data_IF_569890578300
#
_entry.id   IF_569890578300
#
_cell.length_a   1.000
_cell.length_b   1.000
_cell.length_c   1.000
_cell.angle_alpha   90.00
_cell.angle_beta   90.00
_cell.angle_gamma   90.00
#
_symmetry.space_group_name_H-M   'P 1'
#
loop_
_entity.id
_entity.type
_entity.pdbx_description
1 polymer ?
#
# COMPACT_ATOMS: atom_id res chain seq x y z
N UNK A 1 35.17 57.73 -70.70
CA UNK A 1 33.84 58.39 -69.45
C UNK A 1 33.72 57.21 -69.23
N UNK A 2 34.11 57.59 -67.73
CA UNK A 2 33.61 56.57 -67.06
C UNK A 2 32.34 56.78 -65.91
N UNK A 3 31.23 56.19 -65.64
CA UNK A 3 29.99 55.87 -65.03
C UNK A 3 30.78 55.09 -63.71
N UNK A 4 30.63 55.49 -62.76
CA UNK A 4 30.24 54.96 -61.28
C UNK A 4 29.28 55.23 -60.47
N UNK A 5 28.30 54.01 -60.55
CA UNK A 5 27.41 53.41 -60.39
C UNK A 5 27.40 53.59 -58.54
N UNK A 6 27.03 54.09 -57.51
CA UNK A 6 26.92 54.18 -56.40
C UNK A 6 25.36 53.61 -55.82
N UNK A 7 25.30 52.18 -55.37
CA UNK A 7 24.59 51.82 -54.78
C UNK A 7 24.33 52.09 -53.57
N UNK A 8 23.13 51.99 -52.99
CA UNK A 8 22.45 52.59 -51.26
C UNK A 8 23.13 51.32 -50.57
N UNK A 9 23.81 51.09 -49.51
CA UNK A 9 23.89 49.97 -48.37
C UNK A 9 22.56 50.08 -47.79
N UNK A 10 21.70 49.48 -47.65
CA UNK A 10 20.56 48.66 -47.16
C UNK A 10 21.39 47.55 -45.70
N UNK A 11 21.42 48.31 -44.55
CA UNK A 11 21.54 47.87 -43.31
C UNK A 11 19.93 46.96 -42.44
N UNK A 12 20.70 45.96 -42.69
CA UNK A 12 19.41 44.80 -41.88
C UNK A 12 19.39 44.72 -40.20
N UNK A 13 18.76 45.63 -40.34
CA UNK A 13 18.47 45.60 -38.10
C UNK A 13 17.99 44.43 -37.94
N UNK A 14 19.02 42.87 -37.93
CA UNK A 14 18.41 41.82 -37.32
C UNK A 14 17.70 42.40 -35.72
N UNK A 15 16.23 42.37 -35.57
CA UNK A 15 15.21 42.19 -34.66
C UNK A 15 15.71 40.71 -33.93
N UNK A 16 16.12 41.27 -32.61
CA UNK A 16 16.24 39.63 -31.79
C UNK A 16 15.23 39.35 -30.70
N UNK A 17 14.09 38.38 -31.04
CA UNK A 17 13.38 38.22 -30.31
C UNK A 17 13.58 37.73 -29.03
N UNK A 18 13.65 38.40 -27.54
CA UNK A 18 13.69 37.89 -26.77
C UNK A 18 12.62 36.98 -26.49
N UNK A 19 12.77 35.77 -26.37
CA UNK A 19 11.78 34.36 -26.06
C UNK A 19 11.40 34.20 -24.72
N UNK A 20 10.37 34.78 -24.06
CA UNK A 20 10.43 34.83 -22.21
C UNK A 20 10.66 33.39 -22.36
N UNK A 21 11.59 33.18 -21.22
CA UNK A 21 11.89 31.33 -20.80
C UNK A 21 10.69 31.78 -19.43
N UNK A 22 9.67 31.09 -19.50
CA UNK A 22 8.60 30.48 -18.47
C UNK A 22 9.14 29.55 -17.70
N UNK A 23 9.93 30.11 -16.48
CA UNK A 23 10.24 28.58 -15.54
C UNK A 23 8.87 28.24 -14.89
N UNK A 24 8.60 26.96 -15.44
CA UNK A 24 7.42 26.53 -14.57
C UNK A 24 8.12 26.31 -13.45
N UNK A 25 7.42 26.54 -12.29
CA UNK A 25 7.66 26.22 -10.93
C UNK A 25 6.92 24.82 -10.77
N UNK A 26 7.67 24.22 -11.09
CA UNK A 26 7.51 22.90 -10.46
C UNK A 26 6.54 22.73 -9.27
N UNK A 27 5.49 22.77 -8.69
CA UNK A 27 5.03 22.47 -6.92
C UNK A 27 5.54 21.26 -6.34
N UNK A 28 6.65 21.97 -5.61
CA UNK A 28 7.06 20.60 -4.71
C UNK A 28 5.84 19.62 -3.86
N UNK A 29 5.61 19.07 -4.57
CA UNK A 29 4.50 18.26 -3.78
C UNK A 29 4.18 18.05 -2.41
N UNK A 30 3.86 18.76 -1.51
CA UNK A 30 3.73 19.40 0.28
C UNK A 30 3.38 17.51 0.45
N UNK A 31 4.21 16.87 1.10
CA UNK A 31 3.68 15.96 1.69
C UNK A 31 3.70 15.74 3.27
N UNK A 32 3.11 15.32 4.46
CA UNK A 32 3.21 15.10 5.34
C UNK A 32 3.47 13.42 6.11
N UNK A 33 3.75 13.76 7.41
CA UNK A 33 3.96 11.91 8.10
C UNK A 33 2.60 12.22 8.88
N UNK A 34 2.03 10.84 8.76
CA UNK A 34 1.15 10.51 9.89
C UNK A 34 1.54 9.02 10.83
N UNK A 35 1.11 9.28 11.64
CA UNK A 35 1.83 9.17 13.14
C UNK A 35 0.46 8.36 13.54
N UNK A 36 0.21 7.07 13.80
CA UNK A 36 -0.70 5.88 14.06
C UNK A 36 -0.54 5.84 15.52
N UNK A 37 -1.23 5.76 16.70
CA UNK A 37 -1.10 5.17 17.92
C UNK A 37 -2.17 3.54 18.14
N UNK A 38 -1.59 2.70 17.79
CA UNK A 38 -2.78 2.01 17.91
C UNK A 38 -2.56 0.81 19.33
N UNK A 39 -3.98 1.02 20.12
CA UNK A 39 -4.56 0.56 21.30
C UNK A 39 -5.43 -0.20 21.33
N UNK A 40 -5.33 -1.79 22.17
CA UNK A 40 -6.42 -2.12 22.41
C UNK A 40 -8.24 -1.27 23.46
N UNK A 41 -8.44 -2.22 23.93
CA UNK A 41 -9.90 -1.08 24.06
C UNK A 41 -9.65 -1.14 25.87
N UNK A 42 -8.29 -1.62 26.36
CA UNK A 42 -7.58 -1.46 27.43
C UNK A 42 -6.79 0.00 27.41
N UNK A 43 -6.41 0.73 26.23
CA UNK A 43 -5.37 1.01 26.12
C UNK A 43 -4.03 0.84 25.99
N UNK A 44 -4.01 -0.80 26.22
CA UNK A 44 -2.49 -1.40 25.99
C UNK A 44 -2.42 -1.17 24.28
N UNK A 45 -0.40 -0.71 24.21
CA UNK A 45 -0.37 -1.11 22.46
C UNK A 45 -0.58 -2.25 22.08
N UNK A 46 -1.37 -1.94 20.80
CA UNK A 46 -1.58 -3.08 19.63
C UNK A 46 -0.78 -3.00 18.49
N UNK A 47 -0.27 -4.11 19.10
CA UNK A 47 1.24 -4.57 17.62
C UNK A 47 0.53 -5.33 16.55
N UNK A 48 0.86 -5.49 15.22
CA UNK A 48 0.81 -5.96 14.17
C UNK A 48 -0.57 -5.29 13.78
N UNK A 49 -1.40 -4.59 14.07
CA UNK A 49 -2.91 -4.02 13.47
C UNK A 49 -2.07 -3.90 12.30
N UNK A 50 -2.87 -3.27 10.94
CA UNK A 50 -2.56 -2.77 9.73
C UNK A 50 -3.46 -1.69 9.84
N UNK A 51 -2.95 -0.40 9.65
CA UNK A 51 -3.39 0.37 9.17
C UNK A 51 -2.91 1.28 7.66
N UNK A 52 -4.47 2.54 7.10
CA UNK A 52 -4.13 2.24 5.81
C UNK A 52 -5.27 3.83 5.63
N UNK A 53 -4.71 4.82 4.29
CA UNK A 53 -5.61 5.74 4.43
C UNK A 53 -6.29 5.83 2.54
N UNK A 54 -7.26 5.50 2.90
CA UNK A 54 -7.90 5.65 1.71
C UNK A 54 -8.42 6.88 0.92
N UNK A 55 -8.42 7.20 0.14
CA UNK A 55 -9.11 8.45 -1.15
C UNK A 55 -9.82 7.93 -2.23
N UNK A 56 -10.09 8.66 -3.04
CA UNK A 56 -10.43 8.73 -4.43
C UNK A 56 -8.87 9.01 -5.38
N UNK A 57 -7.70 9.86 -4.66
CA UNK A 57 -6.56 10.16 -5.07
C UNK A 57 -5.52 9.13 -4.99
N UNK A 58 -5.81 8.49 -3.93
CA UNK A 58 -4.40 7.58 -3.37
C UNK A 58 -5.24 6.14 -4.33
N UNK A 59 -6.27 6.35 -4.38
CA UNK A 59 -6.55 4.76 -5.19
C UNK A 59 -6.14 4.85 -6.53
N UNK A 60 -6.24 6.50 -6.97
CA UNK A 60 -5.68 6.42 -8.43
C UNK A 60 -3.87 6.40 -8.47
N UNK A 61 -3.16 6.46 -7.78
CA UNK A 61 -1.95 6.04 -7.38
C UNK A 61 -1.65 4.31 -6.92
N UNK A 62 -2.36 3.35 -6.67
CA UNK A 62 -1.98 2.49 -6.77
C UNK A 62 -1.04 2.05 -7.38
N UNK A 63 -0.06 1.03 -7.17
CA UNK A 63 1.08 0.28 -8.10
C UNK A 63 1.06 -1.20 -7.67
N UNK A 64 0.76 -2.66 -8.46
CA UNK A 64 0.97 -3.54 -7.51
C UNK A 64 2.46 -3.29 -7.34
N UNK A 65 2.30 -4.46 -6.64
CA UNK A 65 3.89 -5.12 -6.41
C UNK A 65 4.02 -6.74 -6.89
N UNK A 66 5.28 -6.90 -7.10
CA UNK A 66 5.89 -8.25 -7.70
C UNK A 66 6.90 -8.72 -6.54
N UNK A 67 7.18 -10.17 -6.87
CA UNK A 67 7.59 -10.58 -5.68
C UNK A 67 7.61 -11.21 -4.53
N UNK A 68 6.54 -10.36 -4.45
CA UNK A 68 5.74 -11.50 -2.81
C UNK A 68 5.45 -12.63 -2.37
N UNK A 69 5.74 -12.93 -1.67
CA UNK A 69 5.95 -14.21 -1.03
C UNK A 69 5.06 -14.28 0.76
N UNK A 70 4.58 -15.36 0.81
CA UNK A 70 3.49 -15.85 1.76
C UNK A 70 4.18 -17.49 2.06
N UNK A 71 5.35 -17.45 2.65
CA UNK A 71 5.58 -19.07 2.66
C UNK A 71 4.99 -19.80 3.75
N UNK A 72 5.31 -21.21 3.83
CA UNK A 72 4.79 -22.02 4.50
C UNK A 72 6.14 -22.78 5.23
N UNK A 73 5.89 -22.72 6.52
CA UNK A 73 7.30 -23.64 7.10
C UNK A 73 6.81 -23.34 8.61
N UNK A 74 7.23 -24.87 9.39
CA UNK A 74 7.03 -24.70 10.47
C UNK A 74 5.70 -25.17 10.65
N UNK A 75 4.94 -25.19 9.80
CA UNK A 75 3.04 -25.46 9.48
C UNK A 75 2.28 -24.11 9.85
N UNK A 76 3.20 -23.58 9.53
CA UNK A 76 2.20 -22.06 9.48
C UNK A 76 2.47 -21.12 8.17
N UNK A 77 1.55 -20.58 8.06
CA UNK A 77 2.29 -18.99 6.92
C UNK A 77 3.38 -17.80 7.11
N UNK A 78 4.08 -17.30 6.80
CA UNK A 78 5.25 -16.16 7.21
C UNK A 78 5.31 -15.20 5.85
N UNK A 79 4.64 -14.03 6.28
CA UNK A 79 3.94 -13.93 7.31
C UNK A 79 3.19 -14.16 8.26
N UNK A 80 2.46 -13.97 8.92
CA UNK A 80 0.99 -13.95 9.53
C UNK A 80 0.40 -13.06 8.76
N UNK A 81 0.59 -11.89 8.71
CA UNK A 81 -0.42 -11.19 7.79
C UNK A 81 0.41 -10.38 6.87
N UNK A 82 0.07 -10.56 5.97
CA UNK A 82 0.90 -10.02 4.44
C UNK A 82 -0.17 -9.26 4.37
N UNK A 83 0.72 -7.65 3.68
CA UNK A 83 -0.32 -7.07 3.30
C UNK A 83 -0.03 -5.94 1.57
N UNK A 84 -0.66 -6.05 1.07
CA UNK A 84 -0.34 -5.79 -0.29
C UNK A 84 -1.32 -4.61 -1.24
N UNK A 85 -0.76 -3.93 -1.65
CA UNK A 85 -1.53 -3.15 -3.00
C UNK A 85 -2.32 -3.95 -4.24
N UNK A 86 -3.60 -3.75 -4.22
CA UNK A 86 -4.53 -4.42 -5.28
C UNK A 86 -3.56 -4.53 -6.35
N UNK A 87 -4.11 -5.59 -7.49
CA UNK A 87 -3.47 -6.04 -8.70
C UNK A 87 -1.94 -6.96 -8.00
N UNK A 88 -1.14 -6.99 -6.97
CA UNK A 88 -0.36 -7.64 -6.68
C UNK A 88 0.02 -8.83 -6.52
N UNK A 89 0.57 -9.89 -7.19
CA UNK A 89 0.99 -11.19 -6.92
C UNK A 89 1.87 -11.61 -5.90
N UNK A 90 1.10 -12.98 -5.25
CA UNK A 90 1.41 -13.54 -4.14
C UNK A 90 2.23 -14.99 -4.37
N UNK A 91 3.47 -15.79 -3.91
CA UNK A 91 4.17 -16.62 -4.37
C UNK A 91 4.04 -17.29 -3.09
N UNK A 92 3.36 -18.36 -3.11
CA UNK A 92 3.51 -19.63 -1.78
C UNK A 92 4.61 -20.48 -1.83
N UNK A 93 5.48 -20.29 -1.49
CA UNK A 93 6.89 -21.51 -1.31
C UNK A 93 6.34 -22.43 0.01
N UNK A 94 6.51 -23.57 -0.25
CA UNK A 94 6.52 -24.59 0.87
C UNK A 94 8.05 -24.75 1.46
N UNK A 95 8.34 -24.93 2.10
CA UNK A 95 9.51 -24.76 3.08
C UNK A 95 9.78 -26.23 3.99
N UNK A 96 8.21 -26.88 4.07
CA UNK A 96 7.93 -28.52 4.99
C UNK A 96 8.49 -29.08 4.13
N UNK A 97 8.67 -30.36 4.67
CA UNK A 97 9.42 -31.53 4.45
C UNK A 97 7.48 -32.36 4.05
N UNK A 98 6.99 -32.02 4.92
CA UNK A 98 5.36 -32.31 4.53
C UNK A 98 4.72 -31.44 3.40
N UNK A 99 3.62 -31.67 2.59
CA UNK A 99 2.70 -31.25 1.53
C UNK A 99 2.18 -30.23 2.66
N UNK A 100 1.70 -29.27 1.75
CA UNK A 100 0.47 -27.96 2.55
C UNK A 100 -0.84 -28.47 1.06
N UNK A 101 -1.77 -27.55 1.59
CA UNK A 101 -2.74 -27.52 0.95
C UNK A 101 -3.54 -26.03 1.01
N UNK A 102 -3.09 -25.05 0.24
CA UNK A 102 -3.58 -23.54 0.59
C UNK A 102 -4.57 -23.85 -0.06
N UNK A 103 -5.70 -22.81 0.57
CA UNK A 103 -6.80 -22.30 0.07
C UNK A 103 -7.36 -21.45 0.37
N UNK A 104 -8.34 -20.12 0.05
CA UNK A 104 -8.86 -19.27 0.41
C UNK A 104 -10.79 -19.49 -0.42
N UNK A 105 -11.62 -18.96 0.79
CA UNK A 105 -13.04 -18.73 0.36
C UNK A 105 -13.40 -17.32 0.20
N UNK A 106 -12.50 -16.56 0.85
CA UNK A 106 -12.73 -15.45 0.87
C UNK A 106 -13.66 -13.98 -0.13
N UNK A 107 -14.59 -14.05 0.20
CA UNK A 107 -15.03 -12.81 -1.11
C UNK A 107 -13.85 -11.92 -1.67
N UNK A 108 -12.76 -11.55 -0.87
CA UNK A 108 -11.69 -10.49 -1.79
C UNK A 108 -10.60 -12.00 -2.91
N UNK A 109 -11.02 -12.78 -2.32
CA UNK A 109 -10.20 -13.75 -3.40
C UNK A 109 -10.23 -14.89 -3.06
N UNK A 110 -11.09 -16.32 -4.35
CA UNK A 110 -11.08 -17.62 -3.78
C UNK A 110 -9.74 -18.19 -4.70
N UNK A 111 -9.16 -18.79 -4.22
CA UNK A 111 -8.33 -19.89 -4.83
C UNK A 111 -7.89 -21.47 -3.92
N UNK A 112 -7.27 -21.92 -4.32
CA UNK A 112 -6.62 -23.16 -4.30
C UNK A 112 -5.65 -23.85 -4.68
N UNK A 113 -4.70 -23.72 -4.16
CA UNK A 113 -3.31 -24.64 -3.99
C UNK A 113 -3.20 -25.94 -4.33
N UNK A 114 -3.77 -27.47 -4.71
CA UNK A 114 -3.96 -28.44 -4.11
C UNK A 114 -2.61 -29.14 -3.85
N UNK A 115 -2.53 -29.57 -2.41
CA UNK A 115 -1.18 -30.61 -2.16
C UNK A 115 0.54 -30.48 -2.90
N UNK A 116 1.41 -29.87 -2.57
CA UNK A 116 2.65 -29.51 -3.18
C UNK A 116 3.19 -29.34 -2.02
N UNK A 117 4.67 -29.74 -2.52
CA UNK A 117 6.18 -29.24 -2.04
C UNK A 117 6.37 -28.35 -2.69
N UNK A 118 7.49 -27.69 -2.00
CA UNK A 118 8.69 -26.51 -3.15
C UNK A 118 7.54 -25.66 -3.31
N UNK A 119 7.64 -24.78 -4.72
CA UNK A 119 7.01 -23.48 -5.08
C UNK A 119 6.24 -24.09 -6.03
N UNK A 120 4.90 -23.40 -6.59
CA UNK A 120 4.18 -23.53 -7.31
C UNK A 120 4.78 -22.61 -8.79
N UNK A 121 4.49 -22.86 -9.56
CA UNK A 121 4.65 -22.50 -10.62
C UNK A 121 4.38 -20.60 -11.11
N UNK A 122 2.90 -20.54 -10.64
CA UNK A 122 2.57 -19.12 -11.03
C UNK A 122 1.84 -18.41 -9.66
N UNK A 123 1.92 -17.48 -9.79
CA UNK A 123 1.94 -16.93 -8.58
C UNK A 123 -0.16 -16.68 -8.69
N UNK A 124 -0.38 -16.03 -7.28
CA UNK A 124 -2.13 -16.01 -6.96
C UNK A 124 -1.90 -14.70 -7.35
N UNK A 125 -3.02 -13.52 -8.52
CA UNK A 125 -2.96 -12.39 -8.49
C UNK A 125 -3.86 -11.61 -7.13
N UNK A 126 -4.36 -10.97 -6.51
CA UNK A 126 -5.22 -10.35 -5.58
C UNK A 126 -5.57 -9.21 -6.37
N UNK A 127 -6.60 -9.23 -7.18
CA UNK A 127 -7.60 -8.41 -7.85
C UNK A 127 -8.27 -7.12 -7.21
N UNK A 128 -8.86 -7.69 -6.06
CA UNK A 128 -10.47 -7.21 -5.45
C UNK A 128 -9.55 -6.80 -3.59
N UNK A 129 -9.89 -5.73 -3.63
CA UNK A 129 -9.41 -4.89 -2.17
C UNK A 129 -10.14 -5.57 -0.99
N UNK A 130 -9.54 -6.02 0.08
CA UNK A 130 -10.60 -7.09 1.12
C UNK A 130 -9.25 -7.81 1.79
N UNK A 131 -10.09 -8.50 2.85
CA UNK A 131 -9.60 -9.57 3.55
C UNK A 131 -9.62 -10.99 3.06
N UNK A 132 -8.26 -11.51 3.16
CA UNK A 132 -8.35 -12.60 2.41
C UNK A 132 -7.90 -13.90 3.71
N UNK A 133 -8.50 -14.49 3.92
CA UNK A 133 -8.13 -15.77 5.40
C UNK A 133 -7.42 -16.85 4.32
N UNK A 134 -6.22 -17.19 4.44
CA UNK A 134 -5.60 -18.77 4.46
C UNK A 134 -5.87 -19.57 5.40
N UNK A 135 -6.25 -20.99 5.00
CA UNK A 135 -6.02 -22.06 5.49
C UNK A 135 -5.22 -23.00 4.71
N UNK A 136 -5.22 -24.34 5.32
CA UNK A 136 -4.48 -25.41 5.00
C UNK A 136 -5.51 -26.81 5.47
N UNK A 137 -5.53 -27.61 4.57
CA UNK A 137 -6.74 -28.43 4.57
C UNK A 137 -5.84 -29.97 5.19
N UNK A 138 -5.17 -28.99 5.42
CA UNK A 138 -4.69 -31.21 6.66
C UNK A 138 -3.91 -30.42 7.72
N UNK A 139 -3.35 -29.44 8.23
CA UNK A 139 -3.12 -28.63 9.48
C UNK A 139 -4.33 -27.57 9.87
N UNK A 140 -5.05 -27.78 10.62
CA UNK A 140 -6.16 -27.19 10.76
C UNK A 140 -5.61 -25.58 11.27
N UNK A 141 -4.52 -25.71 11.94
CA UNK A 141 -3.83 -24.56 12.84
C UNK A 141 -3.25 -23.69 11.99
N UNK A 142 -3.23 -24.00 10.53
CA UNK A 142 -2.34 -23.08 9.80
C UNK A 142 -3.16 -22.04 9.12
N UNK A 143 -3.18 -21.01 9.46
CA UNK A 143 -4.27 -19.76 9.17
C UNK A 143 -2.82 -18.91 8.76
N UNK A 144 -3.30 -17.79 8.13
CA UNK A 144 -2.80 -16.42 7.52
C UNK A 144 -3.71 -15.66 7.07
N UNK A 145 -3.69 -14.39 7.21
CA UNK A 145 -4.30 -13.58 6.07
C UNK A 145 -3.65 -12.52 5.00
N UNK A 146 -3.99 -12.13 4.33
CA UNK A 146 -3.47 -11.38 3.10
C UNK A 146 -4.32 -10.08 3.42
N UNK A 147 -4.16 -9.16 3.26
CA UNK A 147 -4.80 -7.93 3.45
C UNK A 147 -4.84 -7.27 2.31
N UNK A 148 -5.55 -7.00 1.13
CA UNK A 148 -5.22 -5.91 -0.09
C UNK A 148 -5.87 -4.95 0.24
N UNK A 149 -4.98 -3.56 -0.10
CA UNK A 149 -5.40 -2.16 0.39
C UNK A 149 -5.64 -1.41 -1.07
N UNK A 150 -6.55 -1.19 -1.72
CA UNK A 150 -6.37 0.26 -2.59
C UNK A 150 -6.00 1.49 -2.26
N UNK A 151 -4.91 1.20 -1.36
CA UNK A 151 -4.14 2.58 -1.22
C UNK A 151 -2.75 2.29 -1.19
N UNK A 152 -1.98 3.29 -1.88
CA UNK A 152 -0.48 3.22 -1.43
C UNK A 152 -0.08 3.39 0.06
N UNK A 153 -0.73 4.16 0.55
CA UNK A 153 -0.47 4.25 2.22
C UNK A 153 -0.77 3.64 3.10
N UNK A 154 0.29 2.66 3.07
CA UNK A 154 -0.38 1.63 4.54
C UNK A 154 0.82 1.34 5.34
N UNK A 155 0.58 1.01 6.72
CA UNK A 155 1.75 0.43 7.49
C UNK A 155 1.05 -0.62 8.95
N UNK A 156 1.89 -1.55 9.40
CA UNK A 156 1.82 -2.27 10.20
C UNK A 156 2.16 -1.68 11.40
N UNK A 157 1.09 -1.98 12.30
CA UNK A 157 2.01 -1.09 13.72
C UNK A 157 3.29 -2.13 14.21
N UNK A 158 4.52 -1.67 14.60
CA UNK A 158 5.61 -2.34 15.36
C UNK A 158 4.62 -3.10 16.97
N UNK A 159 5.26 -4.46 16.65
CA UNK A 159 4.54 -5.40 17.81
C UNK A 159 4.48 -4.70 19.53
N UNK A 160 5.83 -4.32 19.54
CA UNK A 160 6.16 -4.11 21.24
C UNK A 160 5.78 -2.55 21.16
N UNK A 161 5.72 -1.56 20.27
CA UNK A 161 4.83 -0.12 20.58
C UNK A 161 3.54 0.19 20.17
N UNK A 162 2.70 -0.53 19.27
CA UNK A 162 1.35 -0.10 19.05
C UNK A 162 1.73 0.77 17.60
N UNK A 163 2.62 1.23 17.07
CA UNK A 163 2.87 2.42 16.59
C UNK A 163 3.02 2.49 15.18
N UNK A 164 2.48 3.34 14.02
CA UNK A 164 2.81 3.15 12.91
C UNK A 164 3.10 4.33 12.27
N UNK A 165 3.82 4.47 11.21
CA UNK A 165 4.35 5.76 10.88
C UNK A 165 3.96 5.54 8.90
N UNK A 166 3.05 6.79 8.59
CA UNK A 166 3.02 6.32 6.92
C UNK A 166 3.95 8.19 6.10
N UNK A 167 4.52 8.07 5.69
CA UNK A 167 5.38 8.89 4.85
C UNK A 167 4.63 9.13 3.73
N UNK A 168 5.10 10.61 3.20
CA UNK A 168 4.63 11.17 1.93
C UNK A 168 3.12 10.88 1.99
N UNK A 169 2.34 11.17 3.09
CA UNK A 169 1.19 11.60 2.38
C UNK A 169 0.69 12.89 1.68
N UNK A 170 0.15 12.93 0.75
CA UNK A 170 -0.64 14.03 0.45
C UNK A 170 -1.78 14.75 1.36
N UNK A 171 -1.37 16.33 1.52
CA UNK A 171 -2.72 16.96 2.12
C UNK A 171 -4.17 16.93 1.41
N UNK A 172 -4.81 16.29 2.50
CA UNK A 172 -6.61 16.09 1.94
C UNK A 172 -7.17 15.32 3.26
N UNK A 173 -8.69 15.15 2.58
CA UNK A 173 -9.56 14.25 3.68
C UNK A 173 -9.24 12.50 3.48
N UNK A 174 -8.88 11.63 4.22
CA UNK A 174 -8.53 10.20 3.75
C UNK A 174 -9.79 9.76 5.16
N UNK A 175 -9.84 8.15 4.28
CA UNK A 175 -10.79 7.41 5.18
C UNK A 175 -9.58 6.98 6.34
N UNK A 176 -9.30 6.69 7.34
CA UNK A 176 -8.27 6.34 7.85
C UNK A 176 -9.18 4.86 8.51
N UNK A 177 -8.61 3.74 8.07
CA UNK A 177 -8.70 2.26 8.11
C UNK A 177 -7.69 1.69 9.33
N UNK A 178 -8.39 0.17 9.60
CA UNK A 178 -7.81 0.29 10.79
C UNK A 178 -7.76 -1.28 11.17
N UNK A 179 -7.44 -2.36 11.04
CA UNK A 179 -7.92 -3.81 10.84
C UNK A 179 -6.56 -4.44 11.77
N UNK A 180 -7.22 -5.46 12.35
CA UNK A 180 -6.19 -6.17 13.36
C UNK A 180 -6.53 -8.21 13.01
N UNK A 181 -5.91 -8.96 12.59
CA UNK A 181 -6.30 -10.56 12.98
C UNK A 181 -7.47 -10.79 13.79
N UNK A 182 -7.38 -10.47 14.56
CA UNK A 182 -7.68 -10.90 16.41
C UNK A 182 -9.46 -10.01 16.27
N UNK A 183 -9.64 -9.37 15.00
CA UNK A 183 -10.97 -9.31 14.62
C UNK A 183 -11.69 -10.18 14.24
N UNK A 184 -12.99 -10.11 14.63
CA UNK A 184 -14.09 -11.54 14.07
C UNK A 184 -13.95 -11.71 12.65
N UNK A 185 -13.99 -13.03 12.19
CA UNK A 185 -14.19 -13.23 10.85
C UNK A 185 -14.95 -12.48 9.87
N UNK A 186 -14.74 -11.77 9.46
CA UNK A 186 -15.72 -10.74 8.53
C UNK A 186 -16.64 -9.68 8.53
N UNK A 187 -15.61 -9.02 10.17
CA UNK A 187 -15.56 -7.87 10.34
C UNK A 187 -14.99 -6.80 9.33
N UNK A 188 -15.71 -5.76 9.33
CA UNK A 188 -15.00 -4.58 8.49
C UNK A 188 -13.78 -3.73 9.66
N UNK A 189 -12.71 -3.60 9.00
CA UNK A 189 -11.81 -2.73 9.51
C UNK A 189 -12.23 -1.39 10.71
N UNK A 190 -12.06 -0.84 11.62
CA UNK A 190 -12.43 0.33 12.00
C UNK A 190 -12.08 1.23 10.90
N UNK A 191 -12.84 2.16 10.81
CA UNK A 191 -12.92 3.61 10.15
C UNK A 191 -13.07 5.06 11.01
N UNK A 192 -12.12 6.06 10.47
CA UNK A 192 -12.27 6.84 10.90
C UNK A 192 -11.89 8.32 9.80
N UNK A 193 -12.59 9.32 10.07
CA UNK A 193 -11.90 10.56 8.70
C UNK A 193 -11.13 11.04 9.37
N UNK A 194 -10.13 11.33 9.02
CA UNK A 194 -8.58 12.08 9.18
C UNK A 194 -8.25 13.11 7.74
N UNK A 195 -7.74 14.43 8.48
CA UNK A 195 -7.13 15.36 7.54
C UNK A 195 -6.08 15.34 7.69
N UNK A 196 -5.17 15.10 6.67
CA UNK A 196 -3.61 15.41 6.43
C UNK A 196 -3.31 16.90 5.81
N UNK A 197 -2.62 17.43 6.85
CA UNK A 197 -2.37 19.02 6.85
C UNK A 197 -1.15 18.99 5.06
N UNK A 198 -0.60 19.60 4.39
CA UNK A 198 0.23 20.01 3.41
C UNK A 198 1.57 19.69 3.73
N UNK A 199 1.65 19.76 5.01
CA UNK A 199 3.02 20.42 5.81
C UNK A 199 3.00 19.44 6.76
N UNK A 200 4.09 19.08 7.72
CA UNK A 200 4.22 18.62 8.90
C UNK A 200 4.15 17.19 9.29
N UNK A 201 3.85 16.99 10.48
CA UNK A 201 2.86 15.67 10.90
C UNK A 201 1.84 15.49 11.41
N UNK A 202 0.79 14.40 11.50
CA UNK A 202 -0.12 14.54 11.89
C UNK A 202 -0.44 13.33 12.81
N UNK A 203 -0.85 13.78 14.13
CA UNK A 203 -0.80 12.01 14.93
C UNK A 203 -2.33 11.65 15.40
N UNK A 204 -2.12 10.46 15.55
CA UNK A 204 -3.87 9.82 15.55
C UNK A 204 -3.89 9.21 16.48
N UNK A 205 -4.53 8.65 17.69
CA UNK A 205 -4.84 7.40 18.16
C UNK A 205 -5.85 6.89 17.93
N UNK A 206 -5.98 5.27 17.53
CA UNK A 206 -6.92 4.20 17.24
C UNK A 206 -7.28 3.37 18.43
N UNK A 207 -8.90 3.30 18.93
CA UNK A 207 -8.87 2.37 19.95
C UNK A 207 -9.80 1.06 18.82
N UNK A 208 -8.72 -0.15 19.38
CA UNK A 208 -9.63 -1.16 18.93
C UNK A 208 -10.61 -1.86 19.84
N UNK A 209 -11.34 -1.84 19.87
CA UNK A 209 -12.45 -2.70 20.34
C UNK A 209 -12.99 -4.18 19.80
N UNK A 210 -13.25 -5.24 20.87
CA UNK A 210 -14.42 -5.76 19.77
C UNK A 210 -13.13 -7.12 19.63
N UNK A 211 -11.69 -7.06 19.37
CA UNK A 211 -10.55 -8.07 19.71
C UNK A 211 -10.97 -9.60 19.95
N UNK A 212 -10.61 -10.42 19.22
CA UNK A 212 -10.81 -11.98 20.31
C UNK A 212 -9.61 -12.12 20.84
N UNK A 213 -9.60 -13.44 21.63
CA UNK A 213 -8.40 -13.27 22.68
C UNK A 213 -7.04 -14.31 21.74
#
# INVERSE_FOLDING_TARGET
MSWRATGPKVRCAALRALLPLALGLAGLAQAATVQIDVQDAAGKPLGDAVVFLESAQARRQVRPLTGLEMAQQKKQFLPDVLVLPVGSEVRFPNHDTVRHHVYSFSPAKKFELKLYTGTPANPVLFDQPGVVVLGCNIHDQMVGWILVVDTPYYAQTIAATGKAQIDNVPAGSYRLRTWHARLPVGAPALEQVLSVPATGAVAVTVRMPGLQP
#
